data_IF_072747682086
#
_entry.id   IF_072747682086
#
_cell.length_a   1.000
_cell.length_b   1.000
_cell.length_c   1.000
_cell.angle_alpha   90.00
_cell.angle_beta   90.00
_cell.angle_gamma   90.00
#
_symmetry.space_group_name_H-M   'P 1'
#
loop_
_entity.id
_entity.type
_entity.pdbx_description
1 polymer ?
#
# COMPACT_ATOMS: atom_id res chain seq x y z
N UNK A 1 8.03 11.45 22.78
CA UNK A 1 6.27 11.47 21.98
C UNK A 1 6.93 10.31 21.13
N UNK A 2 7.58 8.94 21.62
CA UNK A 2 8.13 7.56 20.67
C UNK A 2 7.25 7.23 21.34
N UNK A 3 5.62 6.44 20.82
CA UNK A 3 5.25 5.27 21.48
C UNK A 3 5.22 4.19 20.97
N UNK A 4 6.13 3.23 21.32
CA UNK A 4 6.62 1.95 20.71
C UNK A 4 7.55 1.60 21.38
N UNK A 5 8.24 1.75 22.73
CA UNK A 5 9.53 1.01 23.28
C UNK A 5 8.73 0.49 24.77
N UNK A 6 7.41 0.16 24.93
CA UNK A 6 6.85 -1.07 25.88
C UNK A 6 6.93 -2.20 26.65
N UNK A 7 7.55 -2.92 25.19
CA UNK A 7 6.83 -4.44 24.97
C UNK A 7 8.32 -5.07 24.97
N UNK A 8 9.64 -4.49 25.13
CA UNK A 8 10.86 -4.91 24.78
C UNK A 8 10.94 -5.19 26.61
N UNK A 9 10.63 -4.51 27.57
CA UNK A 9 11.22 -4.66 28.71
C UNK A 9 10.29 -5.36 29.44
N UNK A 10 8.99 -5.36 29.47
CA UNK A 10 8.15 -6.60 29.71
C UNK A 10 8.79 -7.72 30.03
N UNK A 11 8.68 -8.56 28.99
CA UNK A 11 9.52 -10.36 28.69
C UNK A 11 10.74 -10.07 29.23
N UNK A 12 12.00 -9.18 29.53
CA UNK A 12 13.11 -9.38 29.93
C UNK A 12 12.65 -9.59 31.60
N UNK A 13 12.04 -9.38 31.76
CA UNK A 13 11.43 -9.60 33.77
C UNK A 13 11.10 -10.44 34.15
N UNK A 14 10.52 -11.40 33.26
CA UNK A 14 10.10 -12.52 33.63
C UNK A 14 10.96 -13.62 33.31
N UNK A 15 12.36 -13.70 32.66
CA UNK A 15 13.59 -14.45 32.23
C UNK A 15 14.28 -14.90 33.65
N UNK A 16 13.99 -15.62 34.52
CA UNK A 16 14.37 -15.22 35.76
C UNK A 16 16.56 -15.79 35.43
N UNK A 17 16.99 -15.23 36.48
CA UNK A 17 18.36 -15.25 36.33
C UNK A 17 19.52 -16.66 36.63
N UNK A 18 18.43 -17.45 36.28
CA UNK A 18 18.98 -19.47 35.79
C UNK A 18 19.41 -19.37 34.90
N UNK A 19 19.20 -19.09 33.44
CA UNK A 19 19.46 -19.56 32.26
C UNK A 19 20.42 -19.11 31.42
N UNK A 20 21.01 -18.12 32.09
CA UNK A 20 21.79 -17.03 31.70
C UNK A 20 23.52 -17.36 31.60
N UNK A 21 23.60 -18.71 32.48
CA UNK A 21 24.94 -19.26 32.39
C UNK A 21 24.99 -20.63 31.13
N UNK A 22 24.59 -21.11 30.52
CA UNK A 22 24.34 -21.88 29.31
C UNK A 22 24.61 -21.44 28.20
N UNK A 23 25.95 -21.62 27.66
CA UNK A 23 26.50 -20.94 26.04
C UNK A 23 25.46 -21.41 24.85
N UNK A 24 24.91 -22.65 25.47
CA UNK A 24 24.31 -23.30 24.41
C UNK A 24 22.59 -22.89 24.28
N UNK A 25 22.22 -22.48 25.71
CA UNK A 25 20.65 -21.94 25.75
C UNK A 25 20.95 -20.27 24.92
N UNK A 26 21.90 -19.48 25.05
CA UNK A 26 22.25 -18.22 24.16
C UNK A 26 22.49 -18.53 22.82
N UNK A 27 22.79 -19.54 22.44
CA UNK A 27 22.90 -20.03 20.87
C UNK A 27 21.20 -20.27 20.52
N UNK A 28 20.50 -21.06 21.37
CA UNK A 28 19.20 -21.21 20.91
C UNK A 28 18.27 -19.73 21.28
N UNK A 29 18.70 -19.44 22.36
CA UNK A 29 17.88 -17.62 22.06
C UNK A 29 18.36 -17.04 20.62
N UNK A 30 19.57 -16.78 20.57
CA UNK A 30 19.69 -15.68 19.98
C UNK A 30 19.32 -16.66 18.24
N UNK A 31 18.88 -18.05 18.53
CA UNK A 31 18.56 -18.71 16.78
C UNK A 31 17.11 -18.71 17.06
N UNK A 32 16.44 -18.45 18.17
CA UNK A 32 15.12 -18.02 18.26
C UNK A 32 14.50 -16.45 17.92
N UNK A 33 15.49 -16.36 18.66
CA UNK A 33 15.29 -14.43 18.36
C UNK A 33 15.50 -14.20 16.68
N UNK A 34 16.87 -14.90 16.29
CA UNK A 34 16.88 -14.97 14.95
C UNK A 34 15.95 -15.46 13.62
N UNK A 35 15.51 -16.25 14.34
CA UNK A 35 14.13 -17.33 13.72
C UNK A 35 13.15 -16.27 13.55
N UNK A 36 12.58 -15.83 14.74
CA UNK A 36 11.44 -14.94 14.93
C UNK A 36 11.92 -13.88 14.15
N UNK A 37 13.04 -13.67 14.00
CA UNK A 37 13.38 -11.97 13.01
C UNK A 37 13.79 -11.96 11.77
N UNK A 38 13.98 -13.19 11.05
CA UNK A 38 14.50 -13.52 10.11
C UNK A 38 13.52 -14.00 9.44
N UNK A 39 12.46 -14.85 9.39
CA UNK A 39 11.12 -14.57 8.43
C UNK A 39 10.34 -13.18 8.66
N UNK A 40 10.50 -12.22 8.12
CA UNK A 40 9.70 -11.26 7.64
C UNK A 40 8.40 -12.33 7.05
N UNK A 41 7.28 -12.22 7.71
CA UNK A 41 6.42 -13.25 7.14
C UNK A 41 5.52 -13.16 5.60
N UNK A 42 5.63 -13.60 5.40
CA UNK A 42 5.17 -13.36 3.73
C UNK A 42 3.42 -13.86 3.53
N UNK A 43 3.00 -13.39 2.31
CA UNK A 43 1.53 -13.44 2.39
C UNK A 43 1.69 -13.84 0.69
N UNK A 44 0.73 -14.88 0.65
CA UNK A 44 0.16 -15.00 -1.14
C UNK A 44 -0.80 -14.30 -1.87
N UNK A 45 -0.66 -13.14 -2.51
CA UNK A 45 -2.16 -13.11 -3.44
C UNK A 45 -1.76 -13.09 -4.71
N UNK A 46 -3.59 -13.88 -5.41
CA UNK A 46 -3.61 -14.24 -6.44
C UNK A 46 -4.05 -13.58 -7.33
N UNK A 47 -3.43 -13.09 -8.22
CA UNK A 47 -4.28 -12.05 -8.86
C UNK A 47 -5.83 -12.29 -9.96
N UNK A 48 -6.49 -11.96 -10.95
CA UNK A 48 -7.76 -12.22 -11.23
C UNK A 48 -7.45 -13.19 -12.43
N UNK A 49 -6.28 -13.02 -13.12
CA UNK A 49 -5.65 -13.67 -14.14
C UNK A 49 -5.01 -14.87 -13.61
N UNK A 50 -4.56 -15.53 -12.32
CA UNK A 50 -4.09 -16.38 -11.40
C UNK A 50 -2.48 -16.26 -11.42
N UNK A 51 -2.13 -15.56 -11.23
CA UNK A 51 -0.82 -15.10 -11.20
C UNK A 51 -0.73 -14.90 -9.79
N UNK A 52 0.11 -15.48 -9.12
CA UNK A 52 0.39 -15.43 -7.63
C UNK A 52 1.88 -14.74 -6.88
N UNK A 53 1.82 -13.68 -6.28
CA UNK A 53 2.36 -12.60 -5.72
C UNK A 53 3.06 -12.83 -4.14
N UNK A 54 4.05 -13.72 -3.78
CA UNK A 54 4.59 -13.45 -2.51
C UNK A 54 5.27 -12.22 -2.20
N UNK A 55 4.55 -11.67 -1.21
CA UNK A 55 4.20 -10.15 -0.60
C UNK A 55 4.35 -10.14 1.25
N UNK A 56 5.49 -9.04 1.17
CA UNK A 56 5.77 -8.95 2.74
C UNK A 56 4.40 -8.67 3.61
N UNK A 57 4.18 -9.04 4.43
CA UNK A 57 3.27 -8.96 5.54
C UNK A 57 3.12 -7.39 5.52
N UNK A 58 4.25 -6.33 5.92
CA UNK A 58 4.18 -5.12 6.33
C UNK A 58 4.13 -4.17 4.99
N UNK A 59 3.97 -4.79 4.11
CA UNK A 59 4.09 -3.93 2.69
C UNK A 59 2.03 -4.76 2.05
N UNK A 60 1.83 -5.37 2.31
CA UNK A 60 0.56 -5.82 2.64
C UNK A 60 -0.99 -4.70 3.71
N UNK A 61 0.25 -4.85 4.49
CA UNK A 61 -1.02 -4.42 5.54
C UNK A 61 -0.51 -3.01 5.37
N UNK A 62 -0.51 -2.33 4.17
CA UNK A 62 -0.49 -1.03 3.32
C UNK A 62 -2.31 -1.00 2.73
N UNK A 63 -2.62 -2.19 2.53
CA UNK A 63 -3.91 -2.48 2.24
C UNK A 63 -4.98 -2.85 3.64
N UNK A 64 -6.02 -2.04 3.86
CA UNK A 64 -6.99 -2.69 4.73
C UNK A 64 -7.52 -3.59 4.50
N UNK A 65 -7.98 -3.55 3.32
CA UNK A 65 -8.91 -5.09 2.71
C UNK A 65 -7.93 -6.19 3.47
N UNK A 66 -6.88 -6.51 2.95
CA UNK A 66 -5.98 -7.46 3.06
C UNK A 66 -5.26 -7.88 4.69
N UNK A 67 -5.38 -6.52 5.56
CA UNK A 67 -4.95 -6.42 6.88
C UNK A 67 -6.08 -6.97 7.38
N UNK A 68 -7.40 -6.79 6.95
CA UNK A 68 -9.07 -7.78 7.89
C UNK A 68 -8.77 -8.96 7.33
N UNK A 69 -8.23 -9.53 5.70
CA UNK A 69 -8.36 -10.80 5.75
C UNK A 69 -7.31 -11.71 5.95
N UNK A 70 -6.12 -11.27 6.30
CA UNK A 70 -5.36 -11.65 7.66
C UNK A 70 -5.49 -11.99 8.63
N UNK A 71 -6.28 -11.15 9.25
CA UNK A 71 -7.11 -11.61 10.84
C UNK A 71 -8.04 -12.51 11.10
N UNK A 72 -8.87 -13.37 9.62
CA UNK A 72 -9.53 -14.35 9.42
C UNK A 72 -8.98 -15.39 8.94
N UNK A 73 -8.30 -15.78 8.06
CA UNK A 73 -7.55 -16.80 7.15
C UNK A 73 -5.91 -16.86 7.68
N UNK A 74 -5.18 -16.33 8.54
CA UNK A 74 -3.90 -17.12 8.68
C UNK A 74 -3.21 -16.61 8.09
N UNK A 75 -1.90 -16.77 7.99
CA UNK A 75 -0.59 -16.23 7.12
C UNK A 75 -0.37 -17.45 5.57
N UNK A 76 -0.82 -18.61 6.12
CA UNK A 76 -0.64 -19.84 5.14
C UNK A 76 -1.57 -19.96 3.98
N UNK A 77 -2.78 -19.26 3.94
CA UNK A 77 -3.55 -19.71 2.73
C UNK A 77 -3.12 -18.34 1.62
N UNK A 78 -3.69 -18.37 0.38
CA UNK A 78 -3.72 -17.56 -0.68
C UNK A 78 -4.79 -16.68 -0.70
N UNK A 79 -4.58 -15.17 -0.71
CA UNK A 79 -5.33 -14.47 -1.04
C UNK A 79 -5.97 -14.19 -1.95
N UNK A 80 -6.98 -14.18 -2.76
CA UNK A 80 -7.67 -14.07 -3.89
C UNK A 80 -7.94 -12.71 -4.19
N UNK A 81 -7.63 -11.96 -5.16
CA UNK A 81 -8.14 -10.57 -5.87
C UNK A 81 -8.84 -10.77 -6.77
N UNK A 82 -9.60 -10.70 -7.09
CA UNK A 82 -10.73 -11.17 -8.84
C UNK A 82 -10.87 -10.21 -9.15
N UNK A 83 -10.56 -9.07 -8.75
CA UNK A 83 -10.92 -7.59 -9.88
C UNK A 83 -9.58 -6.67 -10.15
N UNK A 84 -8.30 -7.31 -9.61
CA UNK A 84 -7.36 -6.93 -9.95
C UNK A 84 -6.16 -7.85 -10.97
N UNK A 85 -5.58 -7.87 -11.89
CA UNK A 85 -5.13 -8.31 -12.65
C UNK A 85 -3.26 -8.06 -12.01
N UNK A 86 -2.76 -9.23 -12.89
CA UNK A 86 -1.38 -9.27 -12.72
C UNK A 86 -0.23 -7.95 -12.84
N UNK A 87 -0.59 -7.33 -13.74
CA UNK A 87 0.22 -5.74 -14.15
C UNK A 87 0.07 -4.99 -13.26
N UNK A 88 -1.51 -5.03 -13.03
CA UNK A 88 -1.67 -3.74 -11.91
C UNK A 88 -1.78 -3.95 -10.67
N UNK A 89 -1.80 -5.15 -10.27
CA UNK A 89 -1.42 -5.83 -8.78
C UNK A 89 0.49 -5.43 -8.54
N UNK A 90 0.99 -5.71 -9.45
CA UNK A 90 2.87 -5.40 -9.24
C UNK A 90 2.91 -4.06 -9.05
N UNK A 91 2.09 -3.49 -9.96
CA UNK A 91 2.36 -1.54 -9.82
C UNK A 91 1.83 -1.32 -7.98
N UNK A 92 0.59 -2.30 -7.89
CA UNK A 92 -0.13 -1.84 -6.10
C UNK A 92 1.07 -2.09 -5.27
N UNK A 93 1.42 -3.10 -5.39
CA UNK A 93 3.14 -3.56 -4.82
C UNK A 93 3.98 -2.86 -5.14
N UNK A 94 4.43 -2.21 -5.94
CA UNK A 94 5.99 -1.58 -5.87
C UNK A 94 5.48 0.07 -5.21
N UNK A 95 4.08 0.23 -5.47
CA UNK A 95 3.87 1.48 -4.51
C UNK A 95 3.87 1.01 -3.55
N UNK A 96 3.33 0.23 -2.60
CA UNK A 96 3.26 0.04 -1.21
C UNK A 96 4.36 -0.21 -0.68
N UNK A 97 5.40 -0.86 -1.45
CA UNK A 97 7.07 -1.28 -0.94
C UNK A 97 7.34 -0.21 -0.87
N UNK A 98 7.14 1.37 -1.76
CA UNK A 98 7.76 2.38 -1.23
C UNK A 98 7.54 2.82 -0.42
N UNK A 99 6.18 3.25 -0.08
CA UNK A 99 5.09 4.34 0.75
C UNK A 99 5.48 3.32 2.29
N UNK A 100 5.87 2.01 2.77
CA UNK A 100 5.65 1.27 3.69
C UNK A 100 5.94 1.82 4.74
N UNK A 101 7.07 3.35 5.27
CA UNK A 101 7.18 3.35 5.63
C UNK A 101 7.14 5.34 6.24
N UNK A 102 6.16 5.40 5.49
CA UNK A 102 5.59 6.70 5.32
C UNK A 102 4.77 6.58 6.80
N UNK A 103 4.95 7.68 7.21
CA UNK A 103 4.15 8.76 8.56
C UNK A 103 2.89 8.38 8.26
N UNK A 104 1.94 7.81 9.31
CA UNK A 104 0.42 7.77 9.21
C UNK A 104 -0.44 9.40 8.65
N UNK A 105 -1.17 9.32 8.08
CA UNK A 105 -2.00 10.45 7.48
C UNK A 105 -2.16 11.47 8.48
N UNK A 106 -1.85 12.43 8.97
CA UNK A 106 -2.44 13.24 10.15
C UNK A 106 -3.66 14.18 9.40
N UNK A 107 -4.48 14.74 10.56
CA UNK A 107 -5.51 15.50 10.43
C UNK A 107 -5.10 16.94 9.30
N UNK A 108 -3.96 17.70 9.39
CA UNK A 108 -3.01 18.43 8.54
C UNK A 108 -3.16 17.90 7.23
N UNK A 109 -2.90 16.17 7.50
CA UNK A 109 -2.53 15.78 5.69
C UNK A 109 -3.77 15.68 4.82
N UNK A 110 -4.85 15.72 5.68
CA UNK A 110 -6.89 15.64 4.96
C UNK A 110 -7.02 16.91 4.14
N UNK A 111 -6.43 17.69 5.08
CA UNK A 111 -6.59 19.47 4.24
C UNK A 111 -5.63 19.35 3.34
N UNK A 112 -4.13 18.71 2.80
CA UNK A 112 -3.65 18.36 2.05
C UNK A 112 -3.80 17.97 1.00
N UNK A 113 -4.85 17.04 1.47
CA UNK A 113 -5.35 16.32 -0.08
C UNK A 113 -5.97 16.40 -0.98
N UNK A 114 -6.55 18.03 -0.11
CA UNK A 114 -7.07 18.82 -1.31
C UNK A 114 -6.85 19.83 -1.94
N UNK A 115 -5.27 19.61 -1.98
CA UNK A 115 -4.40 20.54 -2.85
C UNK A 115 -3.57 19.18 -4.29
N UNK A 116 -4.07 19.64 -5.42
CA UNK A 116 -3.52 18.83 -6.21
C UNK A 116 -1.86 18.99 -6.69
N UNK A 117 -1.43 19.59 -6.20
CA UNK A 117 -0.21 20.32 -5.97
C UNK A 117 0.94 19.44 -5.12
N UNK A 118 0.30 19.08 -4.16
CA UNK A 118 1.08 18.23 -3.24
C UNK A 118 1.22 17.12 -3.50
N UNK A 119 2.42 16.36 -4.52
CA UNK A 119 2.19 15.45 -5.17
C UNK A 119 3.59 14.73 -4.69
N UNK A 120 4.10 13.96 -4.11
CA UNK A 120 5.81 13.75 -4.74
C UNK A 120 6.43 13.34 -6.00
N UNK A 121 7.78 13.27 -6.05
CA UNK A 121 8.60 13.39 -7.45
C UNK A 121 8.47 12.04 -7.89
N UNK A 122 8.47 11.14 -6.90
CA UNK A 122 8.59 9.56 -7.22
C UNK A 122 6.94 9.22 -7.44
N UNK A 123 6.04 9.97 -7.07
CA UNK A 123 4.30 9.41 -7.14
C UNK A 123 4.25 10.15 -8.53
N UNK A 124 4.98 10.83 -8.91
CA UNK A 124 4.84 11.73 -10.61
C UNK A 124 5.48 10.65 -11.77
N UNK A 125 6.71 10.41 -11.14
CA UNK A 125 7.34 9.27 -12.04
C UNK A 125 6.58 7.64 -12.17
N UNK A 126 6.24 7.90 -10.78
CA UNK A 126 5.48 5.97 -10.91
C UNK A 126 4.08 6.45 -11.85
N UNK A 127 3.81 7.27 -11.52
CA UNK A 127 2.25 7.29 -12.03
C UNK A 127 2.36 7.87 -14.04
N UNK A 128 3.47 7.92 -14.29
CA UNK A 128 4.21 8.42 -16.15
C UNK A 128 3.47 7.20 -16.49
N UNK A 129 2.03 6.83 -16.26
CA UNK A 129 1.53 5.78 -17.15
C UNK A 129 0.49 6.13 -17.84
N UNK A 130 -0.26 5.41 -19.05
CA UNK A 130 -1.15 5.98 -20.10
C UNK A 130 -2.62 5.88 -18.90
N UNK A 131 -3.69 6.99 -19.72
CA UNK A 131 -4.76 6.82 -18.76
C UNK A 131 -5.11 5.55 -18.36
N UNK A 132 -5.39 4.64 -19.34
CA UNK A 132 -6.05 3.14 -18.64
C UNK A 132 -5.45 2.57 -17.92
N UNK A 133 -3.98 2.94 -17.42
CA UNK A 133 -3.28 2.01 -16.69
C UNK A 133 -3.89 2.90 -15.07
N UNK A 134 -3.08 4.31 -15.75
CA UNK A 134 -3.51 4.91 -14.43
C UNK A 134 -5.30 4.68 -13.65
N UNK A 135 -6.34 4.84 -14.62
CA UNK A 135 -7.75 4.65 -14.36
C UNK A 135 -7.72 2.96 -13.58
N UNK A 136 -7.00 2.09 -14.18
CA UNK A 136 -7.33 0.67 -13.61
C UNK A 136 -6.10 0.66 -12.11
N UNK A 137 -5.38 1.23 -11.70
CA UNK A 137 -4.23 1.60 -10.67
C UNK A 137 -5.70 2.37 -9.47
N UNK A 138 -6.02 2.94 -10.14
CA UNK A 138 -7.16 4.09 -9.00
C UNK A 138 -8.30 3.16 -8.79
N UNK A 139 -8.79 2.17 -9.84
CA UNK A 139 -10.20 1.32 -9.33
C UNK A 139 -9.07 0.29 -8.42
N UNK A 140 -8.43 -0.18 -8.81
CA UNK A 140 -7.47 -1.24 -7.54
C UNK A 140 -7.17 -0.53 -6.69
N UNK A 141 -6.75 0.92 -6.29
CA UNK A 141 -6.34 1.67 -5.05
C UNK A 141 -7.93 1.21 -4.13
N UNK A 142 -8.74 1.95 -4.59
CA UNK A 142 -10.10 1.53 -3.89
C UNK A 142 -10.91 0.29 -3.72
N UNK A 143 -10.72 -0.55 -4.30
CA UNK A 143 -11.05 -1.67 -3.84
C UNK A 143 -10.13 -2.38 -2.76
N UNK A 144 -8.76 -2.10 -2.99
CA UNK A 144 -7.99 -2.87 -1.48
C UNK A 144 -7.59 -1.70 -0.51
N UNK A 145 -8.55 -0.54 -0.70
CA UNK A 145 -8.64 0.56 0.39
C UNK A 145 -7.11 0.80 0.73
N UNK A 146 -6.30 1.53 -0.06
CA UNK A 146 -5.03 1.91 0.00
C UNK A 146 -5.33 3.33 -0.19
N UNK A 147 -5.75 4.30 0.97
CA UNK A 147 -5.94 5.33 0.66
C UNK A 147 -4.98 6.34 -0.09
N UNK A 148 -3.25 5.97 0.45
CA UNK A 148 -2.18 7.40 -0.24
C UNK A 148 -2.57 7.24 -1.23
N UNK A 149 -2.76 5.74 -1.99
CA UNK A 149 -2.38 5.28 -3.32
C UNK A 149 -3.61 6.02 -4.11
N UNK A 150 -5.30 6.03 -3.92
CA UNK A 150 -6.18 6.07 -4.34
C UNK A 150 -6.02 7.86 -4.48
N UNK A 151 -5.53 8.46 -3.12
CA UNK A 151 -5.65 10.17 -3.09
C UNK A 151 -4.06 10.46 -4.21
N UNK A 152 -3.09 9.94 -4.40
CA UNK A 152 -2.24 10.25 -5.55
C UNK A 152 -2.50 10.16 -7.03
N UNK A 153 -3.02 9.42 -7.10
CA UNK A 153 -4.21 9.07 -8.50
C UNK A 153 -5.32 10.08 -8.53
N UNK A 154 -5.93 10.12 -7.66
CA UNK A 154 -7.13 11.37 -8.07
C UNK A 154 -5.85 12.40 -8.10
N UNK A 155 -5.23 12.99 -7.44
CA UNK A 155 -4.21 14.42 -7.59
C UNK A 155 -3.52 14.47 -9.15
N UNK A 156 -3.18 13.40 -9.36
CA UNK A 156 -2.72 13.05 -10.61
C UNK A 156 -3.58 13.70 -11.59
N UNK A 157 -4.53 12.66 -11.92
CA UNK A 157 -5.71 12.68 -12.51
C UNK A 157 -6.45 14.38 -12.18
N UNK A 158 -6.36 15.37 -11.48
CA UNK A 158 -7.16 16.36 -11.14
C UNK A 158 -6.11 17.51 -12.06
N UNK A 159 -4.46 16.99 -12.09
CA UNK A 159 -3.73 17.79 -12.50
C UNK A 159 -3.73 17.65 -13.85
N UNK A 160 -3.70 16.37 -14.62
CA UNK A 160 -3.99 16.32 -15.79
C UNK A 160 -5.55 16.78 -16.79
N UNK A 161 -6.30 17.78 -15.79
CA UNK A 161 -7.22 17.76 -16.05
C UNK A 161 -6.98 19.29 -16.59
N UNK A 162 -6.34 20.39 -15.28
CA UNK A 162 -6.17 21.51 -15.14
C UNK A 162 -5.12 21.70 -16.41
N UNK A 163 -4.26 20.74 -16.27
CA UNK A 163 -2.96 21.38 -18.07
C UNK A 163 -3.66 21.29 -19.45
N UNK A 164 -4.59 20.71 -19.56
CA UNK A 164 -5.65 20.27 -20.84
C UNK A 164 -6.29 21.62 -20.96
N UNK A 165 -6.72 22.00 -22.28
CA UNK A 165 -7.83 22.88 -22.57
C UNK A 165 -9.34 21.94 -22.93
N UNK A 166 -10.20 22.58 -22.87
CA UNK A 166 -11.71 22.34 -22.57
C UNK A 166 -11.43 21.14 -23.91
N UNK A 167 -11.17 21.84 -25.11
CA UNK A 167 -11.05 21.13 -26.17
C UNK A 167 -10.01 19.51 -26.31
N UNK A 168 -8.94 19.75 -25.48
CA UNK A 168 -8.29 18.40 -25.51
C UNK A 168 -8.86 17.65 -24.67
N UNK A 169 -9.70 18.04 -23.47
CA UNK A 169 -10.75 17.17 -22.70
C UNK A 169 -11.16 16.50 -23.30
N UNK A 170 -12.09 17.30 -23.65
CA UNK A 170 -13.06 16.46 -24.85
C UNK A 170 -12.74 15.58 -25.51
N UNK A 171 -11.73 15.55 -26.49
CA UNK A 171 -11.10 14.45 -27.28
C UNK A 171 -10.33 13.42 -26.52
N UNK A 172 -9.66 14.08 -25.18
CA UNK A 172 -8.76 12.99 -24.43
C UNK A 172 -9.71 12.02 -23.71
N UNK A 173 -11.01 12.28 -23.55
CA UNK A 173 -11.89 11.77 -22.49
C UNK A 173 -12.97 11.29 -23.71
N UNK A 174 -13.36 11.49 -24.52
CA UNK A 174 -14.32 11.13 -25.53
C UNK A 174 -15.95 11.69 -24.80
N UNK A 175 -15.84 13.03 -24.26
CA UNK A 175 -16.92 13.75 -23.85
C UNK A 175 -17.22 13.93 -24.72
N UNK A 176 -18.58 13.86 -25.59
CA UNK A 176 -19.33 15.02 -26.64
C UNK A 176 -20.07 16.07 -25.82
N UNK A 177 -19.32 17.26 -26.54
CA UNK A 177 -19.70 18.63 -25.78
C UNK A 177 -20.98 18.91 -26.35
N UNK A 178 -21.92 18.74 -25.22
CA UNK A 178 -23.47 19.28 -25.23
C UNK A 178 -23.26 20.91 -25.10
N UNK A 179 -23.01 21.43 -25.61
CA UNK A 179 -23.35 23.14 -25.63
C UNK A 179 -24.75 23.43 -26.07
N UNK A 180 -25.96 23.25 -25.26
CA UNK A 180 -26.72 23.80 -25.73
C UNK A 180 -27.02 25.28 -25.71
N UNK A 181 -26.85 25.73 -26.55
CA UNK A 181 -26.83 27.34 -26.85
C UNK A 181 -28.63 27.56 -26.68
N UNK A 182 -28.96 28.34 -25.09
CA UNK A 182 -30.27 28.55 -25.30
C UNK A 182 -30.64 30.02 -26.01
N UNK A 183 -31.17 29.90 -27.13
CA UNK A 183 -31.68 31.51 -27.65
C UNK A 183 -33.01 31.71 -27.00
#
# INVERSE_FOLDING_TARGET
>A
MFCGIPLIYSVRSQFNQSFVSRPQCQLELINFLHHFFTKMPHIKLQSSDGETFEVDVEIAKCSITIKTMLLDLGMDEVVPLPNVNSAILEKVIEWATYHKDDPPPTEDDQNKARRSDDISSWDVDFLKVDHGTLYKIMVAANYLDIKGLFDVTCKTFANMVKRKSEEEICKSFNIKKYFTVFH
#
